data_IF_676539552574
#
_entry.id   IF_676539552574
#
_cell.length_a   1.000
_cell.length_b   1.000
_cell.length_c   1.000
_cell.angle_alpha   90.00
_cell.angle_beta   90.00
_cell.angle_gamma   90.00
#
_symmetry.space_group_name_H-M   'P 1'
#
loop_
_entity.id
_entity.type
_entity.pdbx_description
1 polymer ?
#
# COMPACT_ATOMS: atom_id res chain seq x y z
N UNK A 1 -19.19 -29.17 -21.45
CA UNK A 1 -18.03 -28.39 -22.53
C UNK A 1 -18.66 -29.12 -23.57
N UNK A 2 -18.78 -28.31 -24.72
CA UNK A 2 -18.98 -28.71 -26.20
C UNK A 2 -18.17 -28.37 -26.71
N UNK A 3 -17.71 -29.88 -27.76
CA UNK A 3 -16.61 -29.96 -28.07
C UNK A 3 -16.23 -28.81 -29.69
N UNK A 4 -15.04 -28.07 -29.34
CA UNK A 4 -15.07 -26.86 -30.37
C UNK A 4 -15.05 -25.45 -30.07
N UNK A 5 -15.83 -25.12 -29.28
CA UNK A 5 -16.20 -23.59 -28.62
C UNK A 5 -15.81 -22.78 -27.60
N UNK A 6 -15.14 -24.05 -26.73
CA UNK A 6 -14.36 -23.58 -25.59
C UNK A 6 -12.89 -23.21 -26.16
N UNK A 7 -12.67 -22.01 -25.44
CA UNK A 7 -11.18 -21.53 -25.17
C UNK A 7 -10.47 -22.41 -24.54
N UNK A 8 -8.91 -22.30 -24.67
CA UNK A 8 -8.28 -23.21 -24.32
C UNK A 8 -7.83 -23.13 -22.50
N UNK A 9 -8.24 -23.79 -22.09
CA UNK A 9 -8.61 -24.12 -20.46
C UNK A 9 -7.01 -24.68 -19.73
N UNK A 10 -5.92 -24.03 -19.05
CA UNK A 10 -5.04 -24.07 -18.76
C UNK A 10 -4.57 -24.01 -17.37
N UNK A 11 -3.96 -24.49 -17.00
CA UNK A 11 -3.40 -24.28 -15.64
C UNK A 11 -2.31 -23.64 -15.28
N UNK A 12 -2.37 -22.62 -14.25
CA UNK A 12 -1.89 -21.05 -14.14
C UNK A 12 -1.68 -20.79 -12.96
N UNK A 13 -0.39 -20.52 -12.72
CA UNK A 13 -0.28 -19.99 -11.00
C UNK A 13 -0.07 -18.37 -11.01
N UNK A 14 -0.72 -18.11 -10.20
CA UNK A 14 -1.28 -16.78 -9.73
C UNK A 14 -0.02 -16.22 -8.57
N UNK A 15 0.33 -15.13 -8.64
CA UNK A 15 1.53 -14.69 -8.29
C UNK A 15 1.00 -13.36 -7.60
N UNK A 16 0.63 -13.08 -6.06
CA UNK A 16 0.65 -11.64 -5.50
C UNK A 16 1.40 -11.26 -5.47
N UNK A 17 1.84 -9.47 -5.21
CA UNK A 17 2.47 -8.98 -4.65
C UNK A 17 2.81 -8.79 -3.20
N UNK A 18 2.12 -9.44 -2.50
CA UNK A 18 2.31 -9.75 -1.01
C UNK A 18 2.66 -11.68 -0.94
N UNK A 19 3.64 -11.94 -1.74
CA UNK A 19 4.02 -13.18 -1.54
C UNK A 19 2.79 -14.72 -1.45
N UNK A 20 1.83 -14.62 -1.71
CA UNK A 20 0.98 -15.98 -2.00
C UNK A 20 0.82 -15.82 -3.52
N UNK A 21 1.26 -17.30 -3.47
CA UNK A 21 1.03 -17.56 -4.66
C UNK A 21 -0.14 -19.26 -4.68
N UNK A 22 -0.90 -19.46 -5.53
CA UNK A 22 -2.01 -20.40 -5.58
C UNK A 22 -1.98 -20.95 -7.16
N UNK A 23 -2.32 -22.19 -7.16
CA UNK A 23 -2.61 -22.62 -8.31
C UNK A 23 -4.15 -22.63 -9.07
N UNK A 24 -4.51 -22.37 -9.91
CA UNK A 24 -6.10 -22.53 -10.69
C UNK A 24 -5.69 -22.71 -12.16
N UNK A 25 -6.88 -23.28 -12.71
CA UNK A 25 -6.96 -22.70 -13.99
C UNK A 25 -7.26 -21.95 -14.40
N UNK A 26 -6.96 -21.48 -15.86
CA UNK A 26 -7.47 -20.05 -16.66
C UNK A 26 -7.82 -20.57 -17.85
N UNK A 27 -7.97 -18.93 -18.45
CA UNK A 27 -7.76 -18.95 -20.36
C UNK A 27 -6.64 -18.26 -20.27
N UNK A 28 -6.07 -17.88 -19.84
CA UNK A 28 -4.69 -17.40 -19.96
C UNK A 28 -3.46 -18.73 -20.30
N UNK A 29 -2.93 -17.66 -21.92
CA UNK A 29 -1.72 -19.06 -22.49
C UNK A 29 -0.50 -18.74 -21.84
N UNK A 30 -0.52 -17.82 -20.87
CA UNK A 30 0.74 -17.54 -20.24
C UNK A 30 1.67 -18.64 -19.28
N UNK A 31 0.43 -18.72 -18.63
CA UNK A 31 0.68 -20.14 -17.44
C UNK A 31 1.08 -19.29 -16.18
N UNK A 32 1.01 -18.11 -16.12
CA UNK A 32 1.20 -17.21 -14.78
C UNK A 32 0.57 -16.04 -14.90
N UNK A 33 0.02 -15.57 -14.04
CA UNK A 33 -0.75 -14.62 -13.45
C UNK A 33 -0.17 -13.52 -12.21
N UNK A 34 0.49 -12.02 -12.76
CA UNK A 34 0.90 -11.16 -11.77
C UNK A 34 0.15 -10.84 -10.95
N UNK A 35 -0.60 -10.66 -9.75
CA UNK A 35 -1.72 -9.50 -9.45
C UNK A 35 -1.36 -8.57 -7.83
N UNK A 36 -1.88 -7.70 -8.21
CA UNK A 36 -1.26 -6.32 -7.22
C UNK A 36 -2.20 -6.76 -5.56
N UNK A 37 -3.48 -7.55 -5.88
CA UNK A 37 -4.25 -7.62 -4.74
C UNK A 37 -4.67 -9.05 -4.26
N UNK A 38 -4.48 -9.90 -3.82
CA UNK A 38 -5.07 -11.45 -3.22
C UNK A 38 -6.41 -11.51 -2.16
N UNK A 39 -6.80 -11.86 -1.89
CA UNK A 39 -7.77 -12.57 -0.61
C UNK A 39 -7.33 -11.72 0.46
N UNK A 40 -5.90 -12.49 0.48
CA UNK A 40 -4.80 -12.51 1.84
C UNK A 40 -4.46 -10.67 1.98
N UNK A 41 -5.06 -9.77 1.21
CA UNK A 41 -4.28 -8.38 0.65
C UNK A 41 -5.06 -7.64 0.50
N UNK A 42 -6.69 -7.93 0.29
CA UNK A 42 -7.78 -6.36 -0.15
C UNK A 42 -8.11 -6.33 1.62
N UNK A 43 -8.45 -4.82 1.45
CA UNK A 43 -8.49 -4.75 2.93
C UNK A 43 -10.22 -5.29 3.68
N UNK A 44 -10.80 -5.26 2.61
CA UNK A 44 -12.23 -6.12 3.03
C UNK A 44 -11.54 -7.50 3.78
N UNK A 45 -10.84 -7.76 3.78
CA UNK A 45 -10.59 -9.90 4.26
C UNK A 45 -9.57 -9.14 5.21
N UNK A 46 -8.82 -8.35 5.51
CA UNK A 46 -7.36 -8.33 6.49
C UNK A 46 -8.20 -7.54 7.86
N UNK A 47 -9.71 -6.62 7.46
CA UNK A 47 -10.12 -5.63 8.79
C UNK A 47 -9.23 -4.28 8.76
N UNK A 48 -8.18 -3.87 8.21
CA UNK A 48 -7.14 -3.03 8.05
C UNK A 48 -7.82 -2.20 7.13
N UNK A 49 -8.02 -0.95 7.29
CA UNK A 49 -7.72 0.35 6.45
C UNK A 49 -7.00 0.36 5.94
N UNK A 50 -6.26 -0.24 4.73
CA UNK A 50 -4.89 0.16 4.04
C UNK A 50 -5.84 2.00 3.58
N UNK A 51 -5.34 2.72 4.22
CA UNK A 51 -5.18 4.06 4.08
C UNK A 51 -4.63 4.31 2.89
N UNK A 52 -5.54 4.67 2.06
CA UNK A 52 -4.74 5.05 0.66
C UNK A 52 -4.72 6.64 1.04
N UNK A 53 -3.83 6.98 1.61
CA UNK A 53 -3.31 8.74 1.53
C UNK A 53 -3.33 8.92 0.16
N UNK A 54 -4.84 9.57 -0.05
CA UNK A 54 -4.65 9.88 -1.87
C UNK A 54 -3.62 10.98 -2.37
N UNK A 55 -2.70 11.51 -2.08
CA UNK A 55 -1.65 12.03 -2.45
C UNK A 55 -2.21 13.77 -2.52
N UNK A 56 -2.75 13.98 -1.22
CA UNK A 56 -3.73 14.87 -1.26
C UNK A 56 -3.43 16.70 -1.38
N UNK A 57 -4.35 17.23 -0.97
CA UNK A 57 -4.28 18.73 -0.24
C UNK A 57 -3.09 18.52 0.59
N UNK A 58 -3.48 17.30 1.64
CA UNK A 58 -2.25 17.98 2.85
C UNK A 58 -1.11 17.44 2.48
N UNK A 59 -0.80 16.32 1.44
CA UNK A 59 0.35 16.05 1.19
C UNK A 59 1.35 17.46 0.05
N UNK A 60 0.37 17.84 -0.77
CA UNK A 60 0.76 19.34 -1.11
C UNK A 60 0.88 20.26 -0.58
N UNK A 61 0.10 20.65 0.79
CA UNK A 61 0.71 21.53 1.64
C UNK A 61 1.69 21.42 2.63
N UNK A 62 2.56 19.89 2.80
CA UNK A 62 3.25 19.32 3.47
C UNK A 62 4.65 19.79 2.67
N UNK A 63 4.74 19.72 1.69
CA UNK A 63 5.83 19.51 0.19
C UNK A 63 6.26 21.21 0.60
N UNK A 64 4.75 21.95 0.73
CA UNK A 64 5.47 23.53 0.44
C UNK A 64 5.81 24.18 1.83
N UNK A 65 5.14 23.98 2.73
CA UNK A 65 4.76 24.39 3.38
C UNK A 65 5.48 23.64 5.10
N UNK A 66 5.97 22.72 5.01
CA UNK A 66 6.72 21.90 6.03
C UNK A 66 7.80 21.88 6.28
N UNK A 67 8.82 22.36 5.73
CA UNK A 67 9.98 22.99 5.75
C UNK A 67 10.29 24.14 6.30
N UNK A 68 9.45 25.07 6.28
CA UNK A 68 9.39 26.53 6.99
C UNK A 68 9.05 26.21 8.47
N UNK A 69 8.26 25.25 9.02
CA UNK A 69 7.84 25.28 10.63
C UNK A 69 8.92 24.63 11.37
N UNK A 70 10.32 24.39 11.15
CA UNK A 70 11.30 23.79 11.94
C UNK A 70 12.11 24.60 11.63
N UNK A 71 11.89 26.17 11.68
CA UNK A 71 12.74 27.10 12.31
C UNK A 71 12.16 27.91 13.84
N UNK A 72 10.89 27.54 14.04
CA UNK A 72 10.15 28.12 15.03
C UNK A 72 10.33 27.16 16.76
N UNK A 73 10.61 26.03 16.56
CA UNK A 73 10.63 25.27 17.82
C UNK A 73 12.04 24.72 18.44
N UNK A 74 13.64 25.76 18.15
CA UNK A 74 14.63 25.09 18.69
C UNK A 74 15.37 26.47 19.76
N UNK A 75 14.20 27.21 19.80
CA UNK A 75 14.19 28.71 20.85
C UNK A 75 13.75 28.47 21.93
N UNK A 76 12.56 27.31 22.51
CA UNK A 76 11.81 27.41 23.60
C UNK A 76 12.29 26.12 24.72
N UNK A 77 12.98 25.31 24.23
CA UNK A 77 13.57 23.82 25.00
C UNK A 77 14.81 24.72 25.87
N UNK A 78 15.34 25.50 25.56
CA UNK A 78 16.41 26.24 26.00
C UNK A 78 16.47 26.99 27.32
N UNK A 79 15.47 27.47 27.77
CA UNK A 79 15.05 28.48 29.10
C UNK A 79 14.47 28.04 29.80
N UNK A 80 13.75 26.16 29.97
CA UNK A 80 13.08 25.84 31.34
C UNK A 80 14.27 25.23 31.99
N UNK A 81 15.58 25.13 31.64
CA UNK A 81 16.08 24.21 32.77
C UNK A 81 16.87 25.33 33.67
N UNK A 82 17.23 26.51 33.46
CA UNK A 82 18.00 27.49 34.57
C UNK A 82 17.15 28.23 35.20
N UNK A 83 15.55 28.08 36.11
CA UNK A 83 15.54 28.43 36.85
C UNK A 83 14.41 27.73 38.15
N UNK A 84 15.52 26.86 38.67
CA UNK A 84 15.14 25.90 39.76
C UNK A 84 16.26 25.74 40.75
N UNK A 85 17.11 26.90 40.92
CA UNK A 85 18.23 27.06 41.94
C UNK A 85 18.26 28.59 42.05
N UNK A 86 17.34 29.06 43.24
CA UNK A 86 17.87 29.79 43.84
C UNK A 86 16.45 30.20 44.97
#
# INVERSE_FOLDING_TARGET
MKSGIHPDYVETTVLCGCGNSFKTRSTKTSGQIVVEVCSQCHPFYTGKQKILDSGGRVARFERRYGKRNNKGNSNENAKTENKTDK
#
